data_IF_170017760870
#
_entry.id   IF_170017760870
#
_cell.length_a   1.000
_cell.length_b   1.000
_cell.length_c   1.000
_cell.angle_alpha   90.00
_cell.angle_beta   90.00
_cell.angle_gamma   90.00
#
_symmetry.space_group_name_H-M   'P 1'
#
loop_
_entity.id
_entity.type
_entity.pdbx_description
1 polymer ?
#
# COMPACT_ATOMS: atom_id res chain seq x y z
N UNK A 1 76.72 -49.92 6.71
CA UNK A 1 75.26 -49.61 6.12
C UNK A 1 74.63 -49.50 7.46
N UNK A 2 74.42 -48.58 8.11
CA UNK A 2 73.44 -48.58 9.50
C UNK A 2 72.86 -46.84 9.04
N UNK A 3 71.54 -47.51 9.20
CA UNK A 3 70.33 -46.42 8.88
C UNK A 3 70.18 -45.36 10.27
N UNK A 4 69.97 -44.29 9.76
CA UNK A 4 69.46 -43.58 10.78
C UNK A 4 68.30 -43.43 11.29
N UNK A 5 67.51 -43.68 12.37
CA UNK A 5 66.30 -43.43 12.45
C UNK A 5 66.06 -42.27 13.32
N UNK A 6 65.41 -41.35 13.03
CA UNK A 6 64.67 -39.84 13.18
C UNK A 6 63.22 -40.66 13.85
N UNK A 7 63.48 -40.33 15.06
CA UNK A 7 61.91 -40.38 15.76
C UNK A 7 60.72 -39.72 15.46
N UNK A 8 59.99 -39.56 15.09
CA UNK A 8 58.99 -38.75 14.84
C UNK A 8 57.91 -38.41 15.73
N UNK A 9 57.44 -37.49 16.86
CA UNK A 9 57.09 -37.60 17.86
C UNK A 9 55.45 -36.85 17.12
N UNK A 10 54.42 -37.60 17.32
CA UNK A 10 53.30 -37.27 16.32
C UNK A 10 52.19 -36.56 17.19
N UNK A 11 52.48 -35.29 17.56
CA UNK A 11 51.25 -34.86 18.51
C UNK A 11 49.78 -35.28 17.88
N UNK A 12 49.20 -36.25 18.64
CA UNK A 12 47.74 -35.96 18.54
C UNK A 12 46.86 -34.86 19.20
N UNK A 13 46.37 -33.67 18.66
CA UNK A 13 45.34 -33.08 19.16
C UNK A 13 44.03 -33.23 18.45
N UNK A 14 43.34 -33.89 19.81
CA UNK A 14 41.98 -34.12 19.26
C UNK A 14 40.94 -32.91 19.46
N UNK A 15 40.67 -32.28 18.45
CA UNK A 15 39.60 -31.53 18.76
C UNK A 15 38.64 -31.93 18.09
N UNK A 16 37.68 -31.51 19.56
CA UNK A 16 36.55 -32.44 19.52
C UNK A 16 35.58 -31.02 18.94
N UNK A 17 35.06 -31.37 17.68
CA UNK A 17 34.09 -30.60 16.47
C UNK A 17 32.79 -30.87 18.30
N UNK A 18 32.41 -29.47 18.57
CA UNK A 18 30.72 -29.88 18.85
C UNK A 18 29.70 -29.71 17.22
N UNK A 19 29.27 -30.17 17.16
CA UNK A 19 28.53 -30.60 16.14
C UNK A 19 27.47 -29.56 16.58
N UNK A 20 27.97 -28.09 16.96
CA UNK A 20 26.30 -27.30 17.08
C UNK A 20 25.64 -27.24 15.58
N UNK A 21 24.59 -28.22 15.79
CA UNK A 21 23.78 -27.59 14.13
C UNK A 21 23.06 -26.20 14.89
N UNK A 22 23.57 -25.49 13.92
CA UNK A 22 22.49 -24.43 13.90
C UNK A 22 21.29 -24.53 13.79
N UNK A 23 20.61 -24.33 14.60
CA UNK A 23 19.02 -24.47 14.30
C UNK A 23 19.12 -23.50 12.99
N UNK A 24 19.02 -23.84 11.42
CA UNK A 24 18.33 -23.36 10.24
C UNK A 24 17.65 -22.84 10.48
N UNK A 25 17.39 -21.41 10.61
CA UNK A 25 15.95 -20.59 10.64
C UNK A 25 15.66 -20.79 9.40
N UNK A 26 14.43 -21.47 8.85
CA UNK A 26 14.09 -21.38 7.76
C UNK A 26 13.58 -20.12 7.62
N UNK A 27 13.60 -19.10 6.62
CA UNK A 27 12.99 -17.75 6.47
C UNK A 27 11.88 -17.91 5.92
N UNK A 28 10.86 -17.88 7.24
CA UNK A 28 9.25 -18.50 6.88
C UNK A 28 8.53 -17.12 6.29
N UNK A 29 9.09 -16.02 6.67
CA UNK A 29 8.47 -14.63 5.92
C UNK A 29 8.23 -14.86 4.56
N UNK A 30 8.80 -15.52 3.75
CA UNK A 30 8.97 -15.66 2.40
C UNK A 30 6.99 -16.12 1.74
N UNK A 31 6.75 -17.00 2.54
CA UNK A 31 5.13 -16.75 2.23
C UNK A 31 4.26 -16.72 3.37
N UNK A 32 3.11 -15.63 3.17
CA UNK A 32 1.75 -14.83 3.67
C UNK A 32 1.77 -15.92 4.89
N UNK A 33 1.18 -17.46 4.13
CA UNK A 33 1.04 -17.99 5.44
C UNK A 33 1.78 -18.42 6.17
N UNK A 34 2.98 -18.69 6.17
CA UNK A 34 4.23 -19.55 7.00
C UNK A 34 4.63 -17.77 7.95
N UNK A 35 4.33 -16.91 7.33
CA UNK A 35 4.98 -15.52 8.15
C UNK A 35 4.11 -15.08 9.25
N UNK A 36 2.69 -15.72 8.94
CA UNK A 36 1.49 -15.56 9.94
C UNK A 36 1.09 -16.41 10.80
N UNK A 37 1.51 -17.89 10.35
CA UNK A 37 1.37 -19.26 11.45
C UNK A 37 1.71 -19.13 12.93
N UNK A 38 2.10 -18.21 13.05
CA UNK A 38 2.77 -18.26 14.74
C UNK A 38 2.23 -16.29 15.56
N UNK A 39 1.23 -16.19 14.38
CA UNK A 39 1.29 -14.44 15.18
C UNK A 39 -0.11 -14.50 15.07
N UNK A 40 -0.67 -12.99 15.95
CA UNK A 40 -1.87 -13.00 15.86
C UNK A 40 -1.39 -11.82 14.87
N UNK A 41 -3.00 -12.41 13.80
CA UNK A 41 -3.35 -11.20 12.87
C UNK A 41 -4.78 -10.79 12.31
N UNK A 42 -5.35 -9.83 12.01
CA UNK A 42 -6.11 -9.36 11.53
C UNK A 42 -6.43 -9.36 9.90
N UNK A 43 -7.67 -10.08 9.24
CA UNK A 43 -7.61 -9.55 7.93
C UNK A 43 -8.69 -8.60 7.31
N UNK A 44 -8.51 -7.75 6.50
CA UNK A 44 -9.00 -6.75 5.85
C UNK A 44 -9.40 -5.45 6.82
N UNK A 45 -8.18 -5.38 7.72
CA UNK A 45 -8.05 -4.08 8.46
C UNK A 45 -6.75 -2.86 7.40
N UNK A 46 -6.05 -3.20 6.15
CA UNK A 46 -5.39 -3.03 5.85
C UNK A 46 -6.00 -1.95 4.68
N UNK A 47 -6.50 -0.62 4.88
CA UNK A 47 -6.82 0.07 3.78
C UNK A 47 -5.21 -0.10 2.74
N UNK A 48 -6.11 -0.86 1.39
CA UNK A 48 -5.01 -0.73 0.08
C UNK A 48 -5.87 -0.95 -0.84
N UNK A 49 -4.67 -0.56 -2.03
CA UNK A 49 -5.31 -0.36 -3.46
C UNK A 49 -4.17 -0.19 -3.98
N UNK A 50 -4.70 -0.63 -5.47
CA UNK A 50 -3.64 -0.63 -6.49
C UNK A 50 -3.82 -0.07 -7.80
N UNK A 51 -3.20 1.16 -8.79
CA UNK A 51 -3.45 1.37 -10.14
C UNK A 51 -1.77 1.63 -11.21
N UNK A 52 -2.24 1.40 -12.06
CA UNK A 52 -1.22 1.50 -13.01
C UNK A 52 -0.35 2.96 -13.14
N UNK A 53 0.35 3.15 -13.05
CA UNK A 53 1.31 4.88 -13.51
C UNK A 53 0.96 5.04 -14.42
N UNK A 54 0.75 6.71 -14.40
CA UNK A 54 0.24 7.96 -15.66
C UNK A 54 1.32 7.93 -16.57
N UNK A 55 2.57 7.78 -16.22
CA UNK A 55 3.35 7.94 -17.26
C UNK A 55 4.07 6.66 -17.48
N UNK A 56 4.23 5.61 -16.71
CA UNK A 56 4.57 4.58 -16.74
C UNK A 56 3.46 3.19 -16.63
N UNK A 57 2.86 3.06 -17.93
CA UNK A 57 1.43 1.97 -17.52
C UNK A 57 1.76 0.25 -16.83
N UNK A 58 2.71 -0.20 -17.52
CA UNK A 58 3.04 -1.33 -16.91
C UNK A 58 3.74 -1.27 -15.21
N UNK A 59 3.96 0.00 -15.06
CA UNK A 59 4.13 -0.22 -13.67
C UNK A 59 3.26 0.40 -13.08
N UNK A 60 2.98 -0.90 -11.67
CA UNK A 60 1.52 -0.66 -10.37
C UNK A 60 2.49 0.13 -9.38
N UNK A 61 1.36 1.10 -9.21
CA UNK A 61 0.70 1.93 -7.73
C UNK A 61 0.65 1.30 -6.77
N UNK A 62 1.11 0.37 -5.69
CA UNK A 62 0.59 -0.58 -4.70
C UNK A 62 0.41 0.61 -3.60
N UNK A 63 -0.78 1.30 -3.60
CA UNK A 63 -1.08 2.59 -2.39
C UNK A 63 -1.72 2.01 -1.03
N UNK A 64 -1.20 2.32 0.50
CA UNK A 64 -2.05 2.05 1.67
C UNK A 64 -2.05 2.90 2.58
N UNK A 65 -2.90 3.36 3.25
CA UNK A 65 -2.68 3.99 4.51
C UNK A 65 -2.18 3.56 5.70
N UNK A 66 -0.80 3.67 6.09
CA UNK A 66 -0.36 3.24 7.78
C UNK A 66 -1.04 3.89 8.48
N UNK A 67 -1.82 2.97 9.57
CA UNK A 67 -2.05 2.69 10.55
C UNK A 67 -0.95 4.21 11.88
N UNK A 68 -1.62 4.98 12.67
CA UNK A 68 -0.22 5.49 13.58
C UNK A 68 1.03 4.18 14.25
N UNK A 69 1.89 4.71 14.20
CA UNK A 69 2.42 3.49 15.13
C UNK A 69 2.60 2.14 14.31
N UNK A 70 1.79 2.12 13.27
CA UNK A 70 2.58 0.88 12.24
C UNK A 70 3.85 0.69 11.68
N UNK A 71 4.05 -0.48 11.31
CA UNK A 71 5.70 -0.60 11.08
C UNK A 71 5.68 -2.25 10.47
N UNK A 72 6.96 -2.55 9.92
CA UNK A 72 7.62 -4.09 8.85
C UNK A 72 6.14 -3.79 7.92
N UNK A 73 6.35 -2.77 6.44
CA UNK A 73 5.59 -2.73 5.95
C UNK A 73 5.95 -3.81 4.51
N UNK A 74 5.34 -4.58 4.52
CA UNK A 74 5.55 -5.47 2.75
C UNK A 74 4.54 -5.61 2.33
N UNK A 75 4.51 -6.04 0.97
CA UNK A 75 4.04 -6.38 0.09
C UNK A 75 4.14 -7.89 -0.07
N UNK A 76 3.02 -8.59 -0.69
CA UNK A 76 2.64 -10.12 -0.93
C UNK A 76 2.40 -9.80 -2.29
N UNK A 77 2.60 -10.89 -3.40
CA UNK A 77 2.07 -11.10 -4.81
C UNK A 77 1.56 -12.68 -5.07
N UNK A 78 0.38 -12.45 -5.44
CA UNK A 78 0.41 -14.14 -6.05
C UNK A 78 -0.09 -14.56 -7.72
N UNK A 79 0.16 -15.49 -7.80
CA UNK A 79 -0.16 -15.66 -9.64
C UNK A 79 -0.77 -16.81 -9.55
N UNK A 80 -1.95 -16.95 -8.16
CA UNK A 80 -3.27 -17.90 -8.45
C UNK A 80 -4.45 -17.18 -8.74
N UNK A 81 -5.40 -18.37 -9.24
CA UNK A 81 -6.48 -17.76 -9.57
C UNK A 81 -7.04 -17.36 -8.11
N UNK A 82 -7.15 -17.90 -6.87
CA UNK A 82 -8.29 -17.31 -5.96
C UNK A 82 -7.04 -16.62 -5.44
N UNK A 83 -7.55 -15.40 -4.81
CA UNK A 83 -7.01 -14.22 -4.34
C UNK A 83 -6.30 -14.80 -2.69
N UNK A 84 -7.85 -15.69 -2.52
CA UNK A 84 -7.66 -15.87 -0.48
C UNK A 84 -6.73 -16.83 -0.22
N UNK A 85 -6.15 -17.57 -1.34
CA UNK A 85 -4.96 -18.55 -0.44
C UNK A 85 -4.13 -18.02 -0.37
N UNK A 86 -3.77 -17.34 1.04
CA UNK A 86 -2.77 -16.82 1.42
C UNK A 86 -1.26 -17.60 1.34
N UNK A 87 -1.46 -18.82 1.29
CA UNK A 87 -0.20 -20.20 0.66
C UNK A 87 0.17 -20.01 -0.54
N UNK A 88 -0.06 -18.81 -1.41
CA UNK A 88 0.39 -18.44 -2.71
C UNK A 88 0.81 -17.20 -2.98
N UNK A 89 0.87 -16.48 -1.95
CA UNK A 89 1.56 -15.32 -1.43
C UNK A 89 2.67 -15.37 -0.84
N UNK A 90 3.56 -14.83 -2.10
CA UNK A 90 5.47 -14.83 -1.96
C UNK A 90 5.56 -13.12 -1.66
N UNK A 91 6.60 -13.46 -0.70
CA UNK A 91 7.23 -11.71 -0.13
C UNK A 91 7.61 -10.91 -1.62
N UNK A 92 7.63 -9.65 -1.65
CA UNK A 92 8.11 -9.17 -2.83
C UNK A 92 9.32 -7.93 -1.70
N UNK A 93 10.84 -8.35 -2.26
CA UNK A 93 11.61 -7.81 -1.51
C UNK A 93 11.88 -6.28 -1.91
N UNK A 94 10.44 -5.23 -1.94
CA UNK A 94 10.75 -3.60 -1.87
C UNK A 94 10.59 -3.10 -0.67
N UNK A 95 10.91 -1.50 -0.49
CA UNK A 95 10.71 -0.71 0.67
C UNK A 95 9.22 0.27 -0.20
N UNK A 96 8.58 0.61 0.46
CA UNK A 96 7.39 1.65 0.46
C UNK A 96 7.96 2.56 0.38
N UNK A 97 7.38 3.83 -0.35
CA UNK A 97 7.81 5.00 -1.07
C UNK A 97 6.80 5.98 0.29
N UNK A 98 6.84 7.19 1.05
CA UNK A 98 5.75 8.13 1.76
C UNK A 98 5.54 8.59 0.25
N UNK A 99 3.79 8.87 0.37
CA UNK A 99 3.53 9.94 -0.21
C UNK A 99 2.24 10.57 0.87
N UNK A 100 2.29 11.81 0.26
CA UNK A 100 1.15 12.76 1.18
C UNK A 100 2.01 13.96 2.57
N UNK A 101 3.28 13.26 2.19
CA UNK A 101 4.30 13.72 3.30
C UNK A 101 4.52 12.37 4.42
N UNK A 102 4.02 11.68 3.81
CA UNK A 102 4.06 9.90 4.85
C UNK A 102 2.47 9.73 4.85
N UNK A 103 1.08 10.51 5.21
CA UNK A 103 -0.06 10.22 5.41
C UNK A 103 -0.49 8.99 4.64
N UNK A 104 0.26 8.53 3.56
CA UNK A 104 0.17 7.35 2.98
C UNK A 104 1.39 6.55 2.43
N UNK A 105 1.31 5.50 1.66
CA UNK A 105 2.65 4.75 1.77
C UNK A 105 2.08 3.97 -0.11
N UNK A 106 3.28 4.00 -0.42
CA UNK A 106 3.18 2.94 -1.91
C UNK A 106 4.14 2.02 -2.54
N UNK A 107 3.73 0.94 -2.76
CA UNK A 107 5.14 0.07 -3.31
C UNK A 107 4.82 0.21 -4.84
N UNK A 108 5.75 0.61 -5.23
CA UNK A 108 6.00 0.39 -6.91
C UNK A 108 6.96 -0.86 -7.60
N UNK A 109 5.87 -1.35 -8.26
CA UNK A 109 6.28 -2.83 -8.55
C UNK A 109 6.19 -3.26 -10.32
N UNK A 110 7.05 -3.81 -11.44
CA UNK A 110 6.41 -4.37 -12.36
C UNK A 110 6.26 -5.84 -12.09
N UNK A 111 4.83 -6.27 -12.40
CA UNK A 111 4.46 -7.92 -12.23
C UNK A 111 3.24 -7.91 -13.11
N UNK A 112 2.69 -9.52 -13.20
CA UNK A 112 2.13 -9.96 -14.12
C UNK A 112 1.69 -11.22 -13.16
N UNK A 113 1.59 -10.63 -11.41
CA UNK A 113 0.89 -11.25 -11.01
C UNK A 113 -0.89 -10.73 -10.61
N UNK A 114 -1.33 -11.69 -10.38
CA UNK A 114 -3.21 -11.62 -10.38
C UNK A 114 -3.48 -10.64 -8.96
N UNK A 115 -2.60 -10.89 -7.93
CA UNK A 115 -2.88 -10.65 -6.62
C UNK A 115 -1.54 -9.50 -5.87
N UNK A 116 -2.32 -8.69 -5.03
CA UNK A 116 -1.66 -8.27 -4.25
C UNK A 116 -1.90 -8.43 -2.92
N UNK A 117 -1.08 -8.55 -1.73
CA UNK A 117 -1.45 -8.55 0.07
C UNK A 117 -0.56 -7.19 0.38
N UNK A 118 -1.42 -6.71 1.43
CA UNK A 118 -0.51 -5.23 1.48
C UNK A 118 -0.30 -5.87 3.43
N UNK A 119 0.94 -6.27 4.17
CA UNK A 119 0.82 -6.41 5.54
C UNK A 119 1.93 -4.84 6.68
N UNK A 120 1.20 -4.76 7.55
CA UNK A 120 2.00 -4.56 8.55
C UNK A 120 1.53 -4.25 9.97
N UNK A 121 2.35 -4.56 11.15
CA UNK A 121 2.46 -4.74 12.56
C UNK A 121 2.25 -3.81 13.13
N UNK A 122 1.15 -3.84 13.98
CA UNK A 122 0.07 -2.38 14.48
C UNK A 122 0.23 -3.37 16.16
N UNK A 123 0.62 -2.84 17.09
CA UNK A 123 0.20 -3.57 18.24
C UNK A 123 0.86 -4.78 18.83
N UNK A 124 1.43 -5.29 18.15
CA UNK A 124 1.81 -6.99 17.82
C UNK A 124 0.71 -7.44 17.11
N UNK A 125 0.07 -6.93 16.41
CA UNK A 125 -0.88 -7.79 15.43
C UNK A 125 -0.57 -7.73 14.00
N UNK A 126 0.15 -8.53 12.80
CA UNK A 126 -0.11 -8.53 11.53
C UNK A 126 -1.60 -7.83 11.51
N UNK A 127 -1.33 -6.87 9.97
CA UNK A 127 -2.68 -6.45 9.72
C UNK A 127 -2.57 -6.63 8.40
N UNK A 128 -3.82 -7.93 7.73
CA UNK A 128 -3.50 -8.05 6.51
C UNK A 128 -4.70 -6.74 5.28
N UNK A 129 -4.28 -6.51 4.18
CA UNK A 129 -5.43 -5.70 3.25
C UNK A 129 -6.11 -6.62 2.81
N UNK A 130 -7.59 -6.66 2.25
CA UNK A 130 -8.07 -7.16 1.17
C UNK A 130 -7.24 -7.61 -0.12
N UNK A 131 -7.20 -8.86 -0.48
CA UNK A 131 -6.59 -9.05 -1.66
C UNK A 131 -7.20 -8.33 -3.05
N UNK A 132 -5.97 -7.54 -3.31
CA UNK A 132 -6.11 -6.54 -4.67
C UNK A 132 -5.77 -7.60 -5.78
N UNK A 133 -6.72 -7.23 -6.72
CA UNK A 133 -6.63 -7.63 -7.89
C UNK A 133 -5.95 -6.87 -8.91
N UNK A 134 -5.02 -6.92 -9.47
CA UNK A 134 -4.24 -6.55 -10.71
C UNK A 134 -4.99 -6.52 -11.86
N UNK A 135 -4.90 -5.37 -12.07
CA UNK A 135 -5.19 -4.89 -13.86
C UNK A 135 -4.64 -4.64 -14.97
N UNK A 136 -3.45 -4.33 -14.64
CA UNK A 136 -2.65 -3.48 -14.80
C UNK A 136 -2.44 -3.94 -16.42
N UNK A 137 -2.51 -5.48 -16.98
CA UNK A 137 -2.86 -5.40 -18.71
C UNK A 137 -4.24 -5.69 -19.15
N UNK A 138 -5.48 -5.75 -18.41
CA UNK A 138 -7.09 -6.26 -19.09
C UNK A 138 -7.78 -4.75 -18.87
N UNK A 139 -7.13 -4.29 -17.74
CA UNK A 139 -7.60 -2.86 -17.59
C UNK A 139 -6.84 -1.77 -16.54
N UNK A 140 -5.72 -1.18 -17.46
CA UNK A 140 -5.19 -0.20 -16.77
C UNK A 140 -5.77 1.28 -15.99
N UNK A 141 -5.45 1.85 -15.31
CA UNK A 141 -6.15 3.20 -14.75
C UNK A 141 -6.19 4.38 -15.32
N UNK A 142 -7.08 5.06 -15.93
CA UNK A 142 -7.01 6.68 -16.36
C UNK A 142 -6.87 7.47 -15.64
N UNK A 143 -6.03 8.03 -16.11
CA UNK A 143 -5.56 9.74 -16.12
C UNK A 143 -6.23 10.73 -16.11
N UNK A 144 -6.60 11.76 -15.50
CA UNK A 144 -7.52 12.78 -15.99
C UNK A 144 -7.29 13.94 -14.62
N UNK A 145 -7.66 15.25 -15.26
CA UNK A 145 -7.28 16.26 -14.30
C UNK A 145 -8.87 16.78 -14.09
N UNK A 146 -10.03 16.45 -14.75
CA UNK A 146 -11.10 17.04 -14.56
C UNK A 146 -12.03 16.80 -13.88
N UNK A 147 -12.43 18.00 -12.69
CA UNK A 147 -13.35 18.12 -11.78
C UNK A 147 -14.48 19.48 -11.89
N UNK A 148 -15.36 19.10 -11.50
CA UNK A 148 -16.39 20.41 -11.21
C UNK A 148 -15.83 20.45 -9.58
N UNK A 149 -15.30 22.18 -9.69
CA UNK A 149 -15.28 22.75 -8.34
C UNK A 149 -16.13 24.26 -8.57
N UNK A 150 -16.75 24.14 -7.46
CA UNK A 150 -17.77 24.98 -6.40
C UNK A 150 -17.51 25.49 -5.76
N UNK A 151 -16.57 27.13 -5.63
CA UNK A 151 -16.40 27.38 -4.27
C UNK A 151 -17.07 28.52 -3.91
N UNK A 152 -18.96 28.51 -4.18
CA UNK A 152 -20.04 29.63 -3.98
C UNK A 152 -19.83 30.06 -1.94
N UNK A 153 -19.81 28.55 -1.08
CA UNK A 153 -19.23 28.30 0.18
C UNK A 153 -17.40 28.67 0.29
N UNK A 154 -17.01 30.19 0.89
CA UNK A 154 -16.31 30.23 0.96
C UNK A 154 -14.86 29.03 1.55
N UNK A 155 -14.23 28.75 1.07
CA UNK A 155 -13.01 27.59 1.88
C UNK A 155 -13.52 26.34 2.18
N UNK A 156 -15.10 26.19 1.30
CA UNK A 156 -15.47 25.20 1.83
C UNK A 156 -15.98 24.56 0.24
N UNK A 157 -14.67 24.35 -0.66
CA UNK A 157 -15.40 23.63 -1.91
C UNK A 157 -15.97 22.60 -1.93
N UNK A 158 -16.69 22.73 -2.89
CA UNK A 158 -17.57 21.13 -3.36
C UNK A 158 -17.24 20.92 -4.52
N UNK A 159 -16.09 19.09 -4.90
CA UNK A 159 -16.13 18.70 -5.71
C UNK A 159 -16.87 17.70 -6.80
N UNK A 160 -17.39 17.41 -7.29
CA UNK A 160 -18.17 16.39 -8.34
C UNK A 160 -17.54 16.59 -9.62
N UNK A 161 -17.78 14.99 -10.10
CA UNK A 161 -16.92 14.14 -10.99
C UNK A 161 -18.31 13.32 -11.34
N UNK A 162 -17.31 13.09 -12.96
CA UNK A 162 -18.23 11.84 -13.61
C UNK A 162 -18.08 10.54 -13.20
N UNK A 163 -19.10 9.89 -13.65
CA UNK A 163 -18.30 7.98 -13.40
C UNK A 163 -18.25 7.60 -14.68
N UNK A 164 -16.80 7.25 -14.88
CA UNK A 164 -16.89 6.66 -16.25
C UNK A 164 -17.05 4.91 -16.24
N UNK A 165 -17.32 4.31 -15.32
CA UNK A 165 -18.29 3.17 -15.07
C UNK A 165 -18.71 2.65 -13.82
N UNK A 166 -20.16 2.70 -13.55
CA UNK A 166 -20.90 2.63 -12.55
C UNK A 166 -21.21 0.75 -12.26
N UNK A 167 -20.88 0.04 -12.85
CA UNK A 167 -20.89 -1.55 -12.92
C UNK A 167 -19.60 -1.55 -12.15
N UNK A 168 -18.46 -0.83 -12.20
CA UNK A 168 -17.03 -1.39 -11.82
C UNK A 168 -16.18 -0.67 -10.86
N UNK A 169 -17.60 0.57 -10.01
CA UNK A 169 -16.94 0.78 -9.04
C UNK A 169 -17.69 0.44 -7.91
N UNK A 170 -16.57 0.40 -6.58
CA UNK A 170 -16.83 0.32 -5.34
C UNK A 170 -17.37 1.90 -4.20
N UNK A 171 -16.15 2.33 -4.41
CA UNK A 171 -16.16 3.50 -3.43
C UNK A 171 -15.06 4.38 -4.14
N UNK A 172 -15.11 6.05 -3.68
CA UNK A 172 -14.50 6.82 -4.44
C UNK A 172 -13.54 7.67 -2.88
N UNK A 173 -12.20 7.46 -2.95
CA UNK A 173 -11.51 7.74 -2.17
C UNK A 173 -11.07 9.36 -2.60
N UNK A 174 -10.99 10.17 -1.84
CA UNK A 174 -10.74 12.16 -2.20
C UNK A 174 -9.47 12.31 -1.15
N UNK A 175 -8.72 12.79 -1.52
CA UNK A 175 -7.33 13.19 -1.04
C UNK A 175 -7.47 15.06 -1.17
N UNK A 176 -7.40 16.06 -0.03
CA UNK A 176 -7.03 17.22 -0.17
C UNK A 176 -5.50 17.53 0.42
N UNK A 177 -4.75 18.03 0.02
CA UNK A 177 -3.58 18.52 0.20
C UNK A 177 -3.03 19.65 -0.44
N UNK A 178 -1.77 20.06 0.12
CA UNK A 178 -1.31 21.19 -0.45
C UNK A 178 -0.64 21.18 -1.49
N UNK A 179 -0.32 22.68 -2.27
CA UNK A 179 0.45 22.43 -3.49
C UNK A 179 1.71 21.52 -3.40
N UNK A 180 3.00 21.96 -2.55
CA UNK A 180 3.49 20.47 -2.00
C UNK A 180 3.11 19.58 -1.19
N UNK A 181 1.88 18.91 -1.84
CA UNK A 181 1.51 17.73 -0.93
C UNK A 181 1.59 17.15 0.17
N UNK A 182 1.46 17.91 1.15
CA UNK A 182 1.12 18.08 2.54
C UNK A 182 -0.29 17.51 2.74
N UNK A 183 -0.24 16.45 3.28
CA UNK A 183 -1.84 16.06 3.45
C UNK A 183 -2.59 16.67 4.41
N UNK A 184 -4.10 17.46 4.07
CA UNK A 184 -5.13 18.05 5.04
C UNK A 184 -5.81 16.90 5.11
N UNK A 185 -6.72 16.52 4.37
CA UNK A 185 -8.06 15.66 4.38
C UNK A 185 -8.09 14.05 3.23
N UNK A 186 -8.45 13.76 3.91
CA UNK A 186 -8.52 11.63 3.12
C UNK A 186 -9.91 11.39 3.54
N UNK A 187 -10.74 10.90 2.68
CA UNK A 187 -12.33 10.94 3.06
C UNK A 187 -12.67 9.48 1.63
N UNK A 188 -13.37 8.78 1.78
CA UNK A 188 -14.47 7.97 1.51
C UNK A 188 -15.61 8.36 0.90
N UNK A 189 -16.44 8.24 0.23
CA UNK A 189 -17.79 8.82 -0.39
C UNK A 189 -18.07 7.37 -1.17
N UNK A 190 -19.18 6.73 -1.34
CA UNK A 190 -20.27 6.46 -2.34
C UNK A 190 -20.70 7.20 -3.73
N UNK A 191 -21.24 8.38 -3.31
CA UNK A 191 -21.49 9.95 -3.93
C UNK A 191 -20.51 10.57 -4.87
N UNK A 192 -20.33 10.33 -5.93
CA UNK A 192 -19.69 10.70 -6.92
C UNK A 192 -19.38 12.63 -6.44
N UNK A 193 -19.30 12.95 -5.53
CA UNK A 193 -19.61 14.42 -4.85
C UNK A 193 -18.77 14.37 -3.24
N UNK A 194 -17.77 15.29 -3.18
CA UNK A 194 -17.30 15.80 -1.92
C UNK A 194 -17.12 17.21 -1.46
N UNK A 195 -17.79 17.34 -0.30
CA UNK A 195 -17.35 18.96 0.12
C UNK A 195 -16.39 19.02 1.21
N UNK A 196 -15.43 19.96 1.32
CA UNK A 196 -14.37 19.81 2.25
C UNK A 196 -14.83 20.67 3.72
N UNK A 197 -14.76 19.65 4.75
CA UNK A 197 -15.55 19.78 5.87
C UNK A 197 -16.86 19.10 6.14
N UNK A 198 -16.95 18.61 5.10
CA UNK A 198 -18.51 18.25 5.51
C UNK A 198 -18.64 16.40 5.21
N UNK A 199 -19.09 16.00 6.56
CA UNK A 199 -19.07 14.46 6.39
C UNK A 199 -20.43 13.76 6.22
N UNK A 200 -21.20 14.65 5.85
CA UNK A 200 -22.74 13.76 5.57
C UNK A 200 -23.31 12.80 4.49
N UNK A 201 -21.88 12.73 3.99
CA UNK A 201 -22.15 11.94 2.30
C UNK A 201 -20.67 11.16 2.66
N UNK A 202 -19.65 10.95 3.76
CA UNK A 202 -18.45 10.37 4.09
C UNK A 202 -19.01 9.32 4.76
N UNK A 203 -18.41 8.26 4.23
CA UNK A 203 -18.18 6.92 4.64
C UNK A 203 -17.25 6.23 4.70
N UNK A 204 -16.20 6.95 5.00
CA UNK A 204 -15.09 6.43 5.98
C UNK A 204 -14.19 7.84 5.98
N UNK A 205 -13.46 8.24 7.18
CA UNK A 205 -12.43 9.42 7.52
C UNK A 205 -11.53 8.74 7.86
N UNK A 206 -10.16 9.35 7.24
CA UNK A 206 -8.89 8.80 7.40
C UNK A 206 -8.08 9.93 7.82
N UNK A 207 -9.10 10.66 8.01
CA UNK A 207 -8.27 12.32 8.39
C UNK A 207 -8.21 12.36 9.95
N UNK A 208 -6.99 12.51 10.41
CA UNK A 208 -7.28 12.93 11.97
C UNK A 208 -7.47 13.75 12.59
N UNK A 209 -8.75 13.52 13.23
CA UNK A 209 -9.39 15.14 14.01
C UNK A 209 -9.95 15.82 12.95
N UNK A 210 -10.00 17.08 12.72
CA UNK A 210 -10.76 18.28 12.18
C UNK A 210 -9.46 18.88 11.12
N UNK A 211 -9.38 18.55 9.95
CA UNK A 211 -9.12 19.48 8.73
C UNK A 211 -8.99 20.84 8.90
N UNK A 212 -7.44 21.57 8.63
CA UNK A 212 -7.14 23.12 9.24
C UNK A 212 -7.90 23.89 7.78
N UNK A 213 -8.07 24.75 8.20
CA UNK A 213 -8.82 25.81 7.19
C UNK A 213 -8.27 26.16 6.06
N UNK A 214 -8.49 26.01 4.90
CA UNK A 214 -7.99 26.12 3.92
C UNK A 214 -7.86 27.96 3.86
N UNK A 215 -6.78 28.42 2.95
CA UNK A 215 -6.45 29.52 3.28
C UNK A 215 -6.83 30.36 2.04
N UNK A 216 -7.36 31.61 1.46
CA UNK A 216 -7.81 32.17 0.12
C UNK A 216 -6.79 32.77 -0.61
N UNK A 217 -6.93 31.92 -1.33
CA UNK A 217 -5.46 32.50 -2.81
C UNK A 217 -4.61 31.27 -2.96
N UNK A 218 -4.55 30.88 -1.81
CA UNK A 218 -3.83 29.38 -1.71
C UNK A 218 -4.25 27.88 -2.68
N UNK A 219 -2.69 27.58 -3.18
CA UNK A 219 -3.44 26.94 -4.11
C UNK A 219 -3.18 25.58 -3.66
N UNK A 220 -4.24 24.32 -3.59
CA UNK A 220 -4.06 23.14 -3.29
C UNK A 220 -4.59 22.16 -4.12
N UNK A 221 -4.28 20.76 -4.00
CA UNK A 221 -4.33 19.46 -5.01
C UNK A 221 -5.22 18.62 -3.88
N UNK A 222 -6.96 18.36 -5.03
CA UNK A 222 -7.47 17.58 -5.31
C UNK A 222 -7.18 16.59 -5.65
N UNK A 223 -7.35 15.18 -4.64
CA UNK A 223 -7.48 13.74 -5.64
C UNK A 223 -8.22 12.76 -5.48
N UNK A 224 -8.90 12.38 -6.44
CA UNK A 224 -9.71 11.49 -6.38
C UNK A 224 -8.98 10.14 -7.19
N UNK A 225 -9.50 8.76 -5.99
CA UNK A 225 -9.18 7.61 -6.74
C UNK A 225 -10.74 6.92 -6.81
N UNK A 226 -10.98 6.33 -7.51
CA UNK A 226 -12.36 5.55 -8.12
C UNK A 226 -11.99 4.22 -8.11
N UNK A 227 -12.20 3.20 -7.03
CA UNK A 227 -11.54 2.15 -6.17
C UNK A 227 -12.78 1.35 -6.86
N UNK A 228 -12.29 -0.04 -7.22
CA UNK A 228 -13.28 -1.48 -7.43
C UNK A 228 -13.79 -2.11 -6.77
N UNK A 229 -14.42 -2.67 -6.09
CA UNK A 229 -14.27 -4.26 -5.64
C UNK A 229 -13.51 -5.21 -5.38
N UNK A 230 -12.67 -5.03 -5.77
CA UNK A 230 -11.50 -5.81 -6.44
C UNK A 230 -9.74 -4.94 -5.80
N UNK A 231 -10.32 -4.01 -5.53
CA UNK A 231 -9.16 -2.60 -5.13
C UNK A 231 -8.82 -2.03 -6.04
N UNK A 232 -8.87 -2.16 -6.84
CA UNK A 232 -8.19 -1.77 -8.17
C UNK A 232 -8.78 -0.21 -8.77
N UNK A 233 -7.89 0.22 -9.19
CA UNK A 233 -8.49 2.43 -9.33
C UNK A 233 -8.70 2.42 -10.41
N UNK A 234 -9.40 2.12 -10.46
CA UNK A 234 -10.14 2.83 -12.44
C UNK A 234 -10.08 4.00 -12.91
N UNK A 235 -9.81 5.02 -12.44
CA UNK A 235 -9.58 6.56 -12.86
C UNK A 235 -9.11 6.91 -11.70
N UNK A 236 -7.53 7.80 -11.87
CA UNK A 236 -7.19 8.90 -10.53
C UNK A 236 -7.72 10.29 -11.45
N UNK A 237 -8.10 11.12 -10.97
CA UNK A 237 -8.08 12.61 -11.26
C UNK A 237 -7.38 13.50 -10.02
N UNK A 238 -6.54 14.20 -10.99
CA UNK A 238 -5.45 15.17 -9.67
C UNK A 238 -5.42 16.81 -10.39
N UNK A 239 -6.37 17.35 -9.41
CA UNK A 239 -6.62 18.94 -9.97
C UNK A 239 -6.07 20.12 -9.22
N UNK A 240 -5.36 20.65 -9.58
CA UNK A 240 -4.93 21.65 -8.48
C UNK A 240 -5.87 22.89 -8.47
N UNK A 241 -6.41 23.39 -7.54
CA UNK A 241 -7.30 24.29 -7.37
C UNK A 241 -6.50 25.42 -6.68
N UNK A 242 -7.85 26.88 -6.62
CA UNK A 242 -6.86 28.00 -5.58
C UNK A 242 -8.06 28.13 -5.07
N UNK A 243 -8.10 28.09 -3.69
CA UNK A 243 -8.76 28.40 -2.51
C UNK A 243 -9.86 29.84 -2.56
N UNK A 244 -11.07 29.93 -2.72
CA UNK A 244 -11.96 31.14 -2.56
C UNK A 244 -12.85 31.99 -1.53
#
# INVERSE_FOLDING_TARGET
MRSLITLLFVSFLMSCVSDDSESILFNNEHILSEFISDKTFSENEVIACSASDNEAPDLINVYFYPEMGSTDFRLYESFAEDGKDFSKYQLVNLNSEPLFQGAMQVFKIRSQSKWFVVTFELDNTIEISTPIRSKVFSQPTTWSDVVSINQEESLMPVFSWDINSVENNAIFFQVIATEDLQFLSGTYTQENKFQYYNLNNVVLNVTQGTPPNLVKGETYVFTLMDVSLDNWVNEVIMTPFVAE
#
